data_IF_617169754296
#
_entry.id   IF_617169754296
#
_cell.length_a   1.000
_cell.length_b   1.000
_cell.length_c   1.000
_cell.angle_alpha   90.00
_cell.angle_beta   90.00
_cell.angle_gamma   90.00
#
_symmetry.space_group_name_H-M   'P 1'
#
loop_
_entity.id
_entity.type
_entity.pdbx_description
1 polymer ?
#
# COMPACT_ATOMS: atom_id res chain seq x y z
N UNK A 1 -7.13 -14.07 3.77
CA UNK A 1 -8.17 -14.67 3.64
C UNK A 1 -9.47 -14.36 3.75
N UNK A 2 -10.05 -14.09 4.94
CA UNK A 2 -11.55 -13.36 4.70
C UNK A 2 -11.88 -12.50 3.62
N UNK A 3 -10.69 -11.48 3.17
CA UNK A 3 -11.50 -10.53 2.05
C UNK A 3 -11.03 -11.40 0.55
N UNK A 4 -10.41 -12.42 0.50
CA UNK A 4 -10.49 -13.06 -0.74
C UNK A 4 -11.89 -13.46 -1.19
N UNK A 5 -12.13 -14.28 0.02
CA UNK A 5 -13.39 -15.02 -0.18
C UNK A 5 -14.75 -14.17 -0.34
N UNK A 6 -14.94 -13.01 0.68
CA UNK A 6 -15.72 -11.85 0.74
C UNK A 6 -15.43 -11.16 -1.21
N UNK A 7 -14.28 -10.99 -1.28
CA UNK A 7 -14.09 -10.51 -2.94
C UNK A 7 -15.18 -11.38 -3.78
N UNK A 8 -14.60 -12.80 -3.73
CA UNK A 8 -14.86 -13.72 -4.70
C UNK A 8 -16.53 -14.11 -4.87
N UNK A 9 -17.48 -14.30 -3.43
CA UNK A 9 -19.12 -14.48 -2.81
C UNK A 9 -19.43 -12.78 -3.62
N UNK A 10 -19.07 -11.73 -3.16
CA UNK A 10 -19.66 -10.26 -3.35
C UNK A 10 -18.89 -9.23 -5.14
N UNK A 11 -17.91 -9.84 -5.29
CA UNK A 11 -17.25 -9.34 -6.16
C UNK A 11 -17.26 -7.59 -6.02
N UNK A 12 -17.57 -7.17 -4.64
CA UNK A 12 -16.75 -5.82 -4.34
C UNK A 12 -15.78 -5.42 -4.04
N UNK A 13 -15.25 -4.09 -4.69
CA UNK A 13 -13.94 -3.25 -4.92
C UNK A 13 -12.96 -3.51 -3.70
N UNK A 14 -14.03 -3.09 -2.33
CA UNK A 14 -13.57 -2.69 -1.40
C UNK A 14 -12.64 -3.77 -0.50
N UNK A 15 -13.40 -5.07 -0.71
CA UNK A 15 -12.37 -6.61 0.19
C UNK A 15 -10.70 -6.44 -1.60
N UNK A 16 -10.76 -6.11 -2.35
CA UNK A 16 -9.51 -6.11 -3.14
C UNK A 16 -8.66 -4.74 -2.87
N UNK A 17 -9.09 -3.90 -2.17
CA UNK A 17 -8.68 -2.76 -1.49
C UNK A 17 -7.95 -2.90 -0.16
N UNK A 18 -8.42 -3.37 0.94
CA UNK A 18 -7.66 -4.35 1.94
C UNK A 18 -6.84 -4.98 1.42
N UNK A 19 -7.21 -6.35 1.01
CA UNK A 19 -5.87 -6.71 0.43
C UNK A 19 -5.05 -6.36 -0.20
N UNK A 20 -4.89 -5.07 -0.84
CA UNK A 20 -3.55 -4.35 -1.41
C UNK A 20 -3.32 -3.78 -0.11
N UNK A 21 -3.58 -3.02 0.86
CA UNK A 21 -3.11 -2.52 2.04
C UNK A 21 -2.98 -3.84 3.05
N UNK A 22 -3.00 -4.60 3.11
CA UNK A 22 -2.37 -5.79 3.67
C UNK A 22 -0.91 -6.68 2.99
N UNK A 23 -1.10 -6.77 1.36
CA UNK A 23 -0.16 -7.21 1.07
C UNK A 23 1.31 -6.18 0.50
N UNK A 24 1.04 -4.87 0.60
CA UNK A 24 2.34 -3.86 0.62
C UNK A 24 2.72 -3.04 1.79
N UNK A 25 1.93 -3.53 3.17
CA UNK A 25 2.17 -2.83 3.93
C UNK A 25 2.37 -3.49 5.22
N UNK A 26 1.05 -4.21 5.71
CA UNK A 26 0.95 -5.21 6.50
C UNK A 26 2.00 -6.51 6.79
N UNK A 27 1.63 -7.04 5.68
CA UNK A 27 2.62 -8.39 5.48
C UNK A 27 4.11 -8.22 5.61
N UNK A 28 4.55 -7.24 4.72
CA UNK A 28 6.07 -6.98 4.81
C UNK A 28 6.11 -6.58 5.67
N UNK A 29 5.68 -5.46 6.20
CA UNK A 29 5.68 -4.83 7.84
C UNK A 29 5.87 -6.16 9.02
N UNK A 30 5.20 -7.28 8.58
CA UNK A 30 5.44 -8.11 9.67
C UNK A 30 6.54 -8.92 9.55
N UNK A 31 7.41 -9.16 8.29
CA UNK A 31 8.31 -9.55 8.13
C UNK A 31 9.37 -8.82 7.90
N UNK A 32 10.80 -9.71 8.37
CA UNK A 32 11.96 -9.40 8.34
C UNK A 32 12.53 -9.70 7.06
N UNK A 33 13.75 -8.69 6.72
CA UNK A 33 13.60 -9.27 4.99
C UNK A 33 15.14 -10.47 4.93
N UNK A 34 15.04 -10.49 6.03
CA UNK A 34 16.07 -12.06 6.18
C UNK A 34 15.06 -13.48 5.62
N UNK A 35 14.07 -12.67 5.78
CA UNK A 35 13.03 -14.11 5.62
C UNK A 35 12.24 -15.14 6.43
N UNK A 36 13.32 -14.87 7.81
CA UNK A 36 12.73 -15.66 9.23
C UNK A 36 12.41 -15.11 10.10
N UNK A 37 12.60 -14.08 10.00
CA UNK A 37 12.17 -12.79 11.69
C UNK A 37 10.57 -12.02 11.32
N UNK A 38 9.82 -12.32 11.71
CA UNK A 38 8.36 -11.97 12.08
C UNK A 38 8.15 -11.04 13.34
N UNK A 39 6.88 -10.51 13.09
CA UNK A 39 6.40 -9.66 14.11
C UNK A 39 5.32 -9.93 14.78
N UNK A 40 5.06 -10.60 15.85
CA UNK A 40 4.04 -10.95 16.32
C UNK A 40 2.77 -9.69 16.63
N UNK A 41 3.07 -8.65 16.82
CA UNK A 41 2.12 -7.39 17.18
C UNK A 41 3.19 -6.02 16.59
N UNK A 42 2.15 -5.70 15.25
CA UNK A 42 3.16 -4.33 14.63
C UNK A 42 2.01 -3.85 14.66
N UNK A 43 2.86 -2.94 15.68
CA UNK A 43 2.36 -1.85 16.00
C UNK A 43 2.93 -0.43 14.72
N UNK A 44 1.79 0.43 15.06
CA UNK A 44 1.75 1.58 14.24
C UNK A 44 2.86 2.96 14.18
N UNK A 45 3.00 2.99 15.88
CA UNK A 45 3.97 3.85 16.18
C UNK A 45 4.31 2.46 17.38
N UNK A 46 6.06 2.69 17.38
CA UNK A 46 6.77 1.48 18.15
C UNK A 46 7.98 0.60 17.92
N UNK A 47 8.67 -0.01 18.30
CA UNK A 47 9.54 -0.58 18.21
C UNK A 47 9.34 -1.50 17.37
N UNK A 48 9.33 -2.06 15.91
CA UNK A 48 9.53 -3.37 15.31
C UNK A 48 10.37 -4.41 15.91
N UNK A 49 9.23 -5.28 16.95
CA UNK A 49 10.19 -6.55 17.62
C UNK A 49 9.74 -7.71 16.94
N UNK A 50 11.21 -8.43 16.76
CA UNK A 50 11.20 -9.83 15.85
C UNK A 50 10.56 -10.78 17.60
N UNK A 51 9.66 -11.51 16.75
CA UNK A 51 9.24 -12.71 17.93
C UNK A 51 9.82 -13.42 17.84
N UNK A 52 9.44 -15.02 18.89
CA UNK A 52 10.31 -16.37 19.00
C UNK A 52 10.14 -16.78 17.78
N UNK A 53 11.28 -17.57 17.27
CA UNK A 53 11.22 -18.43 15.54
C UNK A 53 9.63 -19.66 16.13
N UNK A 54 9.68 -20.04 17.01
CA UNK A 54 7.98 -20.70 17.41
C UNK A 54 6.88 -20.36 17.45
N UNK A 55 6.91 -18.78 17.31
CA UNK A 55 5.60 -18.52 16.82
C UNK A 55 4.69 -18.68 15.65
N UNK A 56 3.11 -18.76 16.06
CA UNK A 56 2.27 -18.97 14.97
C UNK A 56 2.62 -18.04 14.15
N UNK A 57 3.37 -16.84 14.05
CA UNK A 57 3.16 -15.63 12.85
C UNK A 57 4.53 -15.99 11.75
N UNK A 58 5.77 -16.55 12.17
CA UNK A 58 6.58 -17.49 11.61
C UNK A 58 5.59 -18.44 10.70
N UNK A 59 5.23 -19.34 10.94
CA UNK A 59 4.61 -20.30 9.86
C UNK A 59 3.10 -19.37 8.98
N UNK A 60 2.15 -18.59 9.62
CA UNK A 60 1.10 -17.98 9.18
C UNK A 60 1.62 -17.00 7.87
N UNK A 61 2.93 -16.40 8.55
CA UNK A 61 3.66 -15.52 7.85
C UNK A 61 4.18 -16.26 6.17
N UNK A 62 5.28 -17.62 6.22
CA UNK A 62 5.40 -17.94 4.98
C UNK A 62 3.91 -18.60 4.27
N UNK A 63 2.71 -19.14 5.06
CA UNK A 63 1.52 -19.05 4.30
C UNK A 63 1.03 -18.03 3.31
N UNK A 64 0.64 -16.81 4.17
CA UNK A 64 0.23 -15.97 3.61
C UNK A 64 1.30 -15.17 2.35
N UNK A 65 2.56 -15.58 2.61
CA UNK A 65 3.52 -15.34 1.08
C UNK A 65 2.97 -16.11 -0.27
N UNK A 66 3.01 -17.54 0.31
CA UNK A 66 2.40 -18.12 -0.66
C UNK A 66 1.10 -17.88 -1.44
N UNK A 67 -0.07 -17.59 -0.54
CA UNK A 67 -1.32 -17.15 -1.27
C UNK A 67 -1.21 -15.83 -1.93
N UNK A 68 -0.27 -15.03 -1.89
CA UNK A 68 -0.04 -13.66 -2.61
C UNK A 68 -0.29 -13.55 -4.22
N UNK A 69 0.23 -14.67 -4.62
CA UNK A 69 0.06 -14.41 -6.14
C UNK A 69 -1.20 -15.04 -6.95
N UNK A 70 -1.89 -15.47 -5.78
CA UNK A 70 -3.57 -15.80 -6.11
C UNK A 70 -4.93 -14.87 -5.82
N UNK A 71 -3.75 -13.97 -4.97
CA UNK A 71 -4.77 -12.50 -5.11
C UNK A 71 -4.56 -11.22 -6.26
N UNK A 72 -4.13 -11.66 -6.70
CA UNK A 72 -3.68 -10.31 -8.38
C UNK A 72 -4.57 -10.49 -8.90
N UNK A 73 -5.07 -12.00 -9.20
CA UNK A 73 -6.07 -12.04 -11.02
C UNK A 73 -7.73 -13.04 -9.96
N UNK A 74 -8.41 -13.11 -10.62
CA UNK A 74 -9.64 -13.93 -11.11
C UNK A 74 -10.41 -13.98 -12.03
N UNK A 75 -10.90 -14.97 -12.71
CA UNK A 75 -11.84 -15.29 -13.90
C UNK A 75 -13.22 -15.73 -13.85
N UNK A 76 -14.22 -15.62 -14.27
CA UNK A 76 -15.13 -15.97 -14.67
C UNK A 76 -15.75 -16.14 -15.93
N UNK A 77 -16.21 -16.97 -16.49
CA UNK A 77 -16.64 -17.07 -17.96
C UNK A 77 -15.70 -16.26 -18.83
N UNK A 78 -16.33 -15.25 -19.48
CA UNK A 78 -15.58 -14.68 -20.59
C UNK A 78 -14.85 -13.16 -19.74
N UNK A 79 -14.94 -13.26 -18.52
CA UNK A 79 -14.43 -11.72 -17.69
C UNK A 79 -12.77 -12.79 -16.65
N UNK A 80 -12.19 -11.32 -17.50
CA UNK A 80 -10.83 -11.50 -16.55
C UNK A 80 -11.13 -10.33 -15.29
N UNK A 81 -10.70 -10.45 -14.05
CA UNK A 81 -10.73 -9.53 -13.34
C UNK A 81 -8.98 -9.05 -13.04
N UNK A 82 -8.55 -8.23 -12.81
CA UNK A 82 -7.34 -7.82 -11.83
C UNK A 82 -7.35 -7.02 -11.17
N UNK A 83 -7.46 -7.36 -9.68
CA UNK A 83 -7.04 -6.92 -8.58
C UNK A 83 -6.03 -6.48 -7.88
N UNK A 84 -4.85 -6.88 -8.05
CA UNK A 84 -3.50 -6.29 -7.61
C UNK A 84 -2.69 -6.04 -8.58
N UNK A 85 -1.89 -5.26 -8.37
CA UNK A 85 -0.78 -4.42 -9.60
C UNK A 85 0.49 -4.46 -9.31
N UNK A 86 1.65 -5.33 -10.08
CA UNK A 86 2.42 -5.64 -9.90
C UNK A 86 3.23 -6.62 -10.62
N UNK A 87 4.48 -7.01 -10.87
CA UNK A 87 5.55 -7.65 -11.57
C UNK A 87 4.73 -9.20 -11.49
N UNK A 88 4.31 -10.33 -12.40
CA UNK A 88 3.68 -10.38 -12.34
C UNK A 88 3.16 -11.55 -13.66
N UNK A 89 2.92 -12.67 -14.48
CA UNK A 89 2.40 -13.02 -15.09
C UNK A 89 1.37 -14.70 -14.63
N UNK A 90 0.47 -14.70 -15.50
CA UNK A 90 -0.85 -15.56 -15.07
C UNK A 90 -1.35 -16.04 -16.84
N UNK A 91 -1.63 -17.20 -16.37
CA UNK A 91 -2.55 -18.29 -17.73
C UNK A 91 -3.92 -18.68 -17.46
N UNK A 92 -4.99 -18.08 -18.08
CA UNK A 92 -6.49 -18.55 -17.51
C UNK A 92 -7.05 -19.06 -18.49
N UNK A 93 -8.07 -19.80 -18.80
CA UNK A 93 -8.63 -20.66 -19.62
C UNK A 93 -10.01 -19.66 -19.57
N UNK A 94 -10.27 -18.97 -20.93
CA UNK A 94 -11.65 -18.49 -21.18
C UNK A 94 -12.25 -19.20 -21.86
N UNK A 95 -13.52 -19.74 -21.86
CA UNK A 95 -14.04 -20.65 -22.80
C UNK A 95 -12.95 -21.36 -23.35
N UNK A 96 -12.45 -22.58 -22.96
CA UNK A 96 -11.20 -23.26 -23.72
C UNK A 96 -10.17 -22.71 -24.23
N UNK A 97 -10.29 -21.16 -24.13
CA UNK A 97 -9.14 -20.56 -24.59
C UNK A 97 -7.91 -20.03 -23.76
N UNK A 98 -6.58 -20.62 -24.02
CA UNK A 98 -5.72 -19.96 -22.92
C UNK A 98 -5.62 -18.46 -23.15
N UNK A 99 -6.13 -17.46 -22.20
CA UNK A 99 -5.53 -15.89 -22.72
C UNK A 99 -3.92 -15.60 -21.38
N UNK A 100 -3.09 -15.48 -21.92
CA UNK A 100 -1.99 -14.80 -20.99
C UNK A 100 -2.33 -13.19 -20.58
N UNK A 101 -1.91 -13.31 -19.51
CA UNK A 101 -1.60 -11.82 -18.88
C UNK A 101 -0.06 -11.64 -17.93
N UNK A 102 0.21 -10.47 -18.56
CA UNK A 102 1.79 -10.41 -18.07
C UNK A 102 1.67 -8.51 -17.48
N UNK A 103 2.21 -8.45 -16.35
CA UNK A 103 2.55 -6.74 -15.53
C UNK A 103 3.94 -6.73 -15.78
N UNK A 104 4.20 -6.01 -16.48
CA UNK A 104 5.19 -5.15 -16.57
C UNK A 104 5.04 -3.45 -15.48
N UNK A 105 6.00 -3.60 -14.41
CA UNK A 105 5.66 -2.23 -13.83
C UNK A 105 6.92 -2.29 -12.56
N UNK A 106 6.96 -1.24 -12.04
CA UNK A 106 7.34 -0.67 -10.62
C UNK A 106 6.40 -0.49 -9.74
N UNK A 107 5.26 -0.54 -9.81
CA UNK A 107 4.06 -0.78 -8.88
C UNK A 107 4.98 -1.64 -7.55
N UNK A 108 4.78 -1.82 -6.22
CA UNK A 108 3.79 -0.59 -5.47
C UNK A 108 5.01 1.18 -5.52
N UNK A 109 5.73 0.97 -6.23
CA UNK A 109 6.30 2.43 -6.35
C UNK A 109 6.31 3.61 -6.89
N UNK A 110 5.67 2.90 -8.39
CA UNK A 110 4.86 3.84 -8.95
C UNK A 110 3.90 3.21 -9.80
N UNK A 111 3.05 4.34 -9.94
CA UNK A 111 1.55 3.83 -11.55
C UNK A 111 1.82 3.49 -12.54
N UNK A 112 2.94 3.23 -13.17
CA UNK A 112 3.12 2.75 -14.66
C UNK A 112 3.10 1.39 -14.66
N UNK A 113 1.91 0.97 -15.46
CA UNK A 113 1.21 -0.50 -15.50
C UNK A 113 1.20 -0.81 -16.87
N UNK A 114 2.24 -1.59 -17.68
CA UNK A 114 2.38 -2.36 -18.41
C UNK A 114 1.55 -3.23 -19.00
N UNK A 115 0.34 -3.77 -19.58
CA UNK A 115 -0.08 -5.67 -19.31
C UNK A 115 -0.22 -5.69 -20.55
N UNK A 116 0.51 -7.02 -21.18
CA UNK A 116 0.82 -7.48 -22.28
C UNK A 116 -0.39 -8.66 -22.28
N UNK A 117 -1.05 -8.93 -23.34
CA UNK A 117 -2.70 -9.74 -23.14
C UNK A 117 -1.93 -10.49 -24.38
N UNK A 118 -1.74 -11.63 -24.40
CA UNK A 118 -1.71 -12.98 -25.13
C UNK A 118 -2.67 -13.87 -24.94
N UNK A 119 -3.02 -14.40 -26.45
CA UNK A 119 -3.91 -14.88 -27.26
C UNK A 119 -3.86 -15.50 -28.38
N UNK A 120 -3.91 -16.69 -28.51
CA UNK A 120 -3.17 -17.68 -29.99
C UNK A 120 -4.66 -17.58 -30.38
N UNK A 121 -5.35 -17.16 -30.42
CA UNK A 121 -6.63 -17.00 -31.53
C UNK A 121 -7.27 -15.27 -31.28
N UNK A 122 -7.43 -14.33 -31.64
CA UNK A 122 -8.27 -13.54 -31.96
C UNK A 122 -9.67 -13.35 -31.08
N UNK A 123 -9.93 -13.16 -29.22
CA UNK A 123 -11.35 -13.93 -28.93
C UNK A 123 -11.46 -11.78 -28.17
N UNK A 124 -12.92 -12.29 -27.75
CA UNK A 124 -13.74 -11.31 -27.21
C UNK A 124 -13.81 -12.10 -26.04
N UNK A 125 -12.73 -10.95 -25.32
CA UNK A 125 -13.45 -11.12 -23.31
C UNK A 125 -13.55 -9.64 -22.84
N UNK A 126 -13.09 -9.64 -21.50
CA UNK A 126 -13.90 -8.49 -20.88
C UNK A 126 -12.80 -8.59 -19.60
N UNK A 127 -11.74 -7.61 -19.77
CA UNK A 127 -10.84 -7.15 -19.03
C UNK A 127 -11.55 -6.04 -17.85
N UNK A 128 -11.40 -6.41 -16.64
CA UNK A 128 -11.79 -5.30 -15.21
C UNK A 128 -10.47 -5.21 -14.66
N UNK A 129 -10.22 -3.96 -14.56
CA UNK A 129 -9.12 -3.52 -13.99
C UNK A 129 -9.59 -3.02 -12.82
N UNK A 130 -8.75 -3.14 -11.33
CA UNK A 130 -9.58 -2.55 -10.16
C UNK A 130 -9.29 -0.73 -10.11
N UNK A 131 -9.83 -0.09 -10.19
CA UNK A 131 -9.47 1.20 -9.79
C UNK A 131 -9.57 1.38 -8.06
N UNK A 132 -8.42 1.51 -7.40
CA UNK A 132 -7.69 1.99 -6.12
C UNK A 132 -8.50 3.41 -5.28
N UNK A 133 -9.04 3.13 -4.22
CA UNK A 133 -9.82 3.72 -3.81
C UNK A 133 -8.93 5.21 -3.58
N UNK A 134 -7.22 5.34 -3.73
CA UNK A 134 -6.59 6.75 -3.37
C UNK A 134 -6.67 7.46 -4.83
N UNK A 135 -6.80 7.18 -5.59
CA UNK A 135 -6.93 7.46 -7.60
C UNK A 135 -8.45 8.36 -7.39
N UNK A 136 -8.00 9.74 -7.92
CA UNK A 136 -8.89 10.17 -8.14
C UNK A 136 -9.69 9.92 -9.10
N UNK A 137 -11.12 10.59 -9.26
CA UNK A 137 -11.52 10.58 -10.54
C UNK A 137 -11.33 11.20 -12.28
N UNK A 138 -11.27 10.83 -13.26
CA UNK A 138 -10.64 11.10 -14.51
C UNK A 138 -9.02 11.33 -14.10
N UNK A 139 -8.34 10.77 -13.56
CA UNK A 139 -6.82 10.97 -13.11
C UNK A 139 -5.93 9.74 -14.00
N UNK A 140 -7.13 8.56 -14.26
CA UNK A 140 -6.28 7.20 -15.08
C UNK A 140 -6.05 7.47 -16.17
N UNK A 141 -5.23 7.21 -16.69
CA UNK A 141 -4.65 6.87 -18.16
C UNK A 141 -4.77 5.89 -18.87
N UNK A 142 -5.39 5.13 -19.55
CA UNK A 142 -5.37 4.25 -20.30
C UNK A 142 -4.59 4.38 -21.81
N UNK A 143 -3.80 3.91 -22.51
CA UNK A 143 -3.07 4.07 -23.88
C UNK A 143 -3.04 5.67 -23.85
N UNK A 144 -2.48 6.39 -22.92
CA UNK A 144 -2.07 7.74 -23.47
C UNK A 144 -3.68 8.61 -23.63
N UNK A 145 -4.73 8.25 -22.78
CA UNK A 145 -6.51 8.81 -22.98
C UNK A 145 -6.45 8.74 -21.42
N UNK A 146 -6.81 9.70 -20.62
CA UNK A 146 -7.57 9.99 -19.43
C UNK A 146 -8.88 8.94 -19.81
N UNK A 147 -9.38 8.28 -18.81
CA UNK A 147 -10.40 8.00 -18.78
C UNK A 147 -11.21 8.04 -17.30
N UNK A 148 -12.89 8.32 -17.73
CA UNK A 148 -13.54 8.83 -16.31
C UNK A 148 -13.44 7.02 -15.81
N UNK A 149 -13.44 7.10 -14.45
CA UNK A 149 -13.05 6.14 -13.87
C UNK A 149 -13.75 6.43 -12.54
N UNK A 150 -14.93 5.71 -11.63
CA UNK A 150 -14.81 6.05 -10.43
C UNK A 150 -13.65 5.45 -9.45
N UNK A 151 -13.51 5.86 -8.19
CA UNK A 151 -12.71 5.08 -7.19
C UNK A 151 -13.19 4.08 -6.71
N UNK A 152 -12.44 3.15 -5.92
CA UNK A 152 -13.31 1.96 -5.68
C UNK A 152 -14.09 1.62 -6.45
N UNK A 153 -13.66 1.21 -7.63
CA UNK A 153 -14.53 0.53 -8.88
C UNK A 153 -13.86 -0.46 -9.70
N UNK A 154 -14.31 -1.04 -10.37
CA UNK A 154 -13.93 -1.84 -11.56
C UNK A 154 -14.07 -0.88 -12.84
N UNK A 155 -13.09 -0.62 -13.95
CA UNK A 155 -13.32 -0.41 -14.66
C UNK A 155 -12.87 -1.15 -16.10
N UNK A 156 -14.28 -1.27 -16.72
CA UNK A 156 -14.67 -2.67 -18.08
C UNK A 156 -13.70 -2.26 -19.46
N UNK A 157 -13.16 -3.36 -20.33
CA UNK A 157 -12.39 -3.25 -21.33
C UNK A 157 -13.24 -4.22 -22.02
N UNK A 158 -13.90 -3.78 -23.24
CA UNK A 158 -14.70 -5.09 -23.56
C UNK A 158 -14.35 -4.94 -25.05
N UNK A 159 -13.51 -5.95 -25.42
CA UNK A 159 -12.64 -5.98 -26.97
C UNK A 159 -12.49 -7.35 -26.88
N UNK A 160 -12.03 -7.30 -28.32
CA UNK A 160 -11.38 -8.58 -29.80
C UNK A 160 -9.93 -8.34 -29.20
N UNK A 161 -9.33 -8.99 -28.46
CA UNK A 161 -7.99 -8.86 -28.09
C UNK A 161 -7.17 -10.06 -28.57
N UNK A 162 -5.76 -9.71 -29.26
CA UNK A 162 -4.98 -10.25 -30.12
C UNK A 162 -3.41 -10.06 -30.01
N UNK A 163 -2.71 -10.49 -28.95
CA UNK A 163 -1.38 -9.74 -28.62
C UNK A 163 -1.18 -8.29 -28.62
N UNK A 164 -2.25 -7.76 -27.31
CA UNK A 164 -2.71 -6.31 -27.69
C UNK A 164 -1.52 -6.02 -26.47
N UNK A 165 -1.31 -4.79 -25.95
CA UNK A 165 -0.15 -3.66 -25.04
C UNK A 165 -1.64 -2.76 -24.64
N UNK A 166 -1.51 -2.65 -23.10
CA UNK A 166 -2.58 -1.73 -22.60
C UNK A 166 -1.45 -0.90 -21.64
N UNK A 167 -1.03 0.43 -21.77
CA UNK A 167 -0.71 1.20 -20.39
C UNK A 167 -1.59 1.72 -19.81
N UNK A 168 -1.43 1.30 -18.74
CA UNK A 168 -2.44 1.82 -17.52
C UNK A 168 -1.59 2.81 -16.54
N UNK A 169 -1.58 4.21 -16.39
CA UNK A 169 -1.45 4.99 -15.29
C UNK A 169 -1.82 5.79 -14.00
N UNK A 170 -1.69 4.94 -13.04
CA UNK A 170 -2.31 5.79 -11.79
C UNK A 170 -1.29 7.18 -10.98
N UNK A 171 -1.70 7.57 -11.17
CA UNK A 171 -0.78 9.16 -10.62
C UNK A 171 -1.24 9.20 -9.33
N UNK A 172 0.30 8.93 -8.77
CA UNK A 172 0.67 8.61 -7.22
C UNK A 172 0.58 10.56 -6.59
N UNK A 173 0.18 10.51 -5.96
CA UNK A 173 0.51 11.37 -4.91
C UNK A 173 0.44 11.31 -3.22
N UNK A 174 1.07 12.05 -2.66
CA UNK A 174 1.17 12.34 -1.68
C UNK A 174 -0.35 12.79 -0.68
N UNK A 175 -0.38 12.21 0.29
CA UNK A 175 -2.12 12.24 0.94
C UNK A 175 -1.89 11.84 2.31
N UNK A 176 -2.58 12.24 3.22
CA UNK A 176 -2.70 12.10 4.37
C UNK A 176 -3.86 11.80 5.19
N UNK A 177 -4.14 10.61 5.97
CA UNK A 177 -5.30 10.62 6.41
C UNK A 177 -5.21 10.64 7.82
N UNK A 178 -6.39 10.88 8.53
CA UNK A 178 -6.44 11.58 9.82
C UNK A 178 -7.00 10.99 11.12
N UNK A 179 -6.85 11.64 12.41
CA UNK A 179 -7.80 10.66 13.00
C UNK A 179 -7.48 11.43 13.75
N UNK A 180 -8.91 11.34 15.11
CA UNK A 180 -8.98 12.09 16.76
C UNK A 180 -8.68 11.12 18.07
N UNK A 181 -8.17 11.18 18.84
CA UNK A 181 -8.50 10.40 20.21
C UNK A 181 -8.88 11.70 21.17
N UNK A 182 -9.76 10.93 21.85
CA UNK A 182 -10.23 11.53 23.06
C UNK A 182 -10.37 10.67 24.22
N UNK A 183 -9.75 9.35 23.97
CA UNK A 183 -9.35 8.55 25.10
C UNK A 183 -7.90 8.37 25.78
N UNK A 184 -7.29 7.57 26.29
CA UNK A 184 -6.14 6.98 26.86
C UNK A 184 -6.26 5.90 26.49
N UNK A 185 -5.02 4.96 26.87
CA UNK A 185 -4.46 3.67 26.37
C UNK A 185 -5.96 3.12 27.59
N UNK A 186 -6.52 3.62 28.46
CA UNK A 186 -7.03 2.42 29.22
C UNK A 186 -8.75 2.65 29.12
N UNK A 187 -9.06 3.25 27.89
CA UNK A 187 -10.04 3.59 27.28
C UNK A 187 -11.02 4.77 28.56
N UNK A 188 -10.13 5.64 28.88
CA UNK A 188 -10.52 6.41 29.93
C UNK A 188 -10.78 7.79 29.00
N UNK A 189 -11.77 8.90 29.26
CA UNK A 189 -12.46 10.02 28.54
C UNK A 189 -10.69 11.04 28.63
N UNK A 190 -10.15 11.74 27.62
CA UNK A 190 -9.40 12.41 28.47
C UNK A 190 -9.88 13.63 28.07
N UNK A 191 -10.07 14.97 28.68
CA UNK A 191 -10.41 15.99 28.32
C UNK A 191 -9.72 16.72 27.22
N UNK A 192 -9.32 16.11 26.57
CA UNK A 192 -8.02 16.74 25.38
C UNK A 192 -8.41 16.17 24.08
N UNK A 193 -8.73 16.52 23.26
CA UNK A 193 -8.36 15.79 21.51
C UNK A 193 -7.15 16.28 21.25
N UNK A 194 -6.52 14.73 20.82
CA UNK A 194 -5.28 14.52 20.03
C UNK A 194 -5.34 14.75 19.02
N UNK A 195 -4.79 15.01 17.82
CA UNK A 195 -5.04 15.07 16.56
C UNK A 195 -3.75 14.52 15.60
N UNK A 196 -4.16 13.22 14.60
CA UNK A 196 -3.28 12.28 14.36
C UNK A 196 -2.91 12.54 12.79
N UNK A 197 -1.99 12.43 12.05
CA UNK A 197 -1.59 12.47 10.64
C UNK A 197 -0.96 11.12 10.33
N UNK A 198 -1.18 10.48 9.27
CA UNK A 198 -0.45 9.37 8.61
C UNK A 198 -0.64 9.85 6.82
N UNK A 199 0.49 9.58 6.41
CA UNK A 199 1.04 9.34 4.94
C UNK A 199 0.59 8.44 4.53
N UNK A 200 0.54 8.62 3.24
CA UNK A 200 0.72 7.36 2.06
C UNK A 200 1.23 8.49 1.12
N UNK A 201 1.56 7.62 -0.17
CA UNK A 201 2.25 7.75 -1.55
C UNK A 201 1.47 6.80 -2.49
N UNK A 202 0.60 6.23 -3.66
CA UNK A 202 0.07 5.51 -3.56
C UNK A 202 -0.86 4.45 -2.67
N UNK A 203 -0.74 3.19 -2.75
CA UNK A 203 -0.92 2.15 -2.19
C UNK A 203 0.34 1.69 -0.35
N UNK A 204 1.51 2.99 -0.48
CA UNK A 204 2.28 2.29 0.40
C UNK A 204 1.75 3.20 1.36
N UNK A 205 2.11 2.98 2.75
CA UNK A 205 1.23 3.55 3.96
C UNK A 205 3.22 4.18 4.22
N UNK A 206 3.81 5.17 4.91
CA UNK A 206 4.64 5.84 5.15
C UNK A 206 4.51 6.16 6.70
N UNK A 207 5.85 6.18 7.26
CA UNK A 207 6.33 6.45 8.44
C UNK A 207 7.54 7.18 8.75
N UNK A 208 7.91 7.56 9.67
CA UNK A 208 8.89 8.23 10.02
C UNK A 208 10.06 7.16 10.88
N UNK A 209 11.48 7.39 10.56
CA UNK A 209 11.85 6.50 10.62
C UNK A 209 13.11 7.11 11.93
N UNK A 210 13.24 6.49 13.05
CA UNK A 210 14.24 7.15 14.28
C UNK A 210 15.44 6.88 14.15
N UNK A 211 15.92 7.64 12.86
CA UNK A 211 17.77 7.52 12.52
C UNK A 211 18.52 8.56 12.29
N UNK A 212 17.56 9.65 12.29
CA UNK A 212 18.47 11.12 12.32
C UNK A 212 18.12 11.59 13.62
N UNK A 213 19.43 12.43 13.87
CA UNK A 213 19.16 13.83 15.19
C UNK A 213 18.51 13.51 16.24
N UNK A 214 18.86 12.96 17.45
CA UNK A 214 18.45 13.04 18.54
C UNK A 214 17.06 12.19 18.80
N UNK A 215 17.42 11.54 20.06
CA UNK A 215 16.28 10.76 20.70
C UNK A 215 14.93 11.63 20.66
N UNK A 216 14.13 11.53 19.99
CA UNK A 216 12.85 12.50 20.39
C UNK A 216 11.95 11.20 21.28
N UNK A 217 10.82 11.70 22.32
CA UNK A 217 10.52 10.54 22.96
C UNK A 217 9.27 10.54 21.79
N UNK A 218 8.64 9.22 21.84
CA UNK A 218 7.11 9.00 21.14
C UNK A 218 6.59 9.61 22.27
N UNK A 219 4.99 9.90 21.72
CA UNK A 219 4.44 10.48 20.49
C UNK A 219 5.53 11.56 19.77
N UNK A 220 6.62 11.55 18.18
CA UNK A 220 6.50 12.58 17.90
C UNK A 220 5.22 13.44 17.57
N UNK A 221 5.39 14.63 18.09
CA UNK A 221 4.71 15.40 18.16
C UNK A 221 5.38 17.08 17.20
N UNK A 222 4.14 17.23 15.66
CA UNK A 222 4.51 18.36 14.79
C UNK A 222 3.80 19.30 15.04
N UNK A 223 4.04 20.69 14.57
CA UNK A 223 3.05 21.46 14.37
C UNK A 223 2.27 21.06 13.35
N UNK A 224 0.39 21.50 13.67
CA UNK A 224 -0.30 21.43 12.25
C UNK A 224 0.05 22.48 11.61
N UNK A 225 0.57 23.08 11.45
CA UNK A 225 0.81 24.07 10.15
C UNK A 225 1.68 23.65 8.73
N UNK A 226 1.89 22.57 8.74
CA UNK A 226 2.41 21.56 7.61
C UNK A 226 1.40 21.81 6.78
N UNK A 227 1.57 21.74 5.37
CA UNK A 227 0.75 20.80 4.34
C UNK A 227 1.60 19.93 3.84
N UNK A 228 0.55 19.17 2.72
CA UNK A 228 1.51 17.82 2.14
C UNK A 228 2.76 18.71 0.86
N UNK A 229 2.41 20.38 0.70
CA UNK A 229 3.41 20.72 0.06
C UNK A 229 4.57 20.78 0.31
N UNK A 230 4.86 21.17 1.56
CA UNK A 230 5.71 21.35 3.02
C UNK A 230 6.60 19.69 2.67
N UNK A 231 6.32 18.68 2.58
CA UNK A 231 7.24 17.84 2.16
C UNK A 231 7.98 18.11 0.84
N UNK A 232 9.42 17.35 1.19
CA UNK A 232 10.38 17.57 -0.52
C UNK A 232 10.64 15.73 -0.80
N UNK A 233 10.47 15.56 -1.56
CA UNK A 233 11.28 14.18 -2.31
C UNK A 233 12.97 14.24 -2.20
N UNK A 234 13.81 13.22 -1.45
CA UNK A 234 14.86 13.22 -1.72
C UNK A 234 14.99 11.71 -1.92
N UNK A 235 16.63 11.69 -2.20
CA UNK A 235 16.91 10.68 -2.80
C UNK A 235 17.05 9.72 -1.72
N UNK A 236 16.47 8.24 -2.04
CA UNK A 236 16.23 7.17 -1.21
C UNK A 236 17.72 6.10 -0.36
N UNK A 237 18.00 6.76 0.73
CA UNK A 237 18.78 6.32 1.35
C UNK A 237 19.51 4.58 0.88
N UNK A 238 20.08 4.04 1.15
CA UNK A 238 20.75 2.82 0.91
C UNK A 238 19.85 1.60 1.50
N UNK A 239 19.48 0.64 0.59
CA UNK A 239 18.56 -0.34 1.20
C UNK A 239 17.09 0.30 1.04
N UNK A 240 17.09 1.54 0.62
CA UNK A 240 15.48 1.83 0.76
C UNK A 240 14.79 1.64 -0.90
N UNK A 241 13.73 1.60 -1.11
CA UNK A 241 13.11 1.47 -2.62
C UNK A 241 11.68 2.47 -2.38
N UNK A 242 11.86 3.18 -3.69
CA UNK A 242 10.80 3.75 -3.59
C UNK A 242 11.17 5.13 -3.45
N UNK A 243 10.19 6.39 -3.06
CA UNK A 243 10.27 7.79 -2.92
C UNK A 243 10.42 7.69 -1.85
N UNK A 244 10.98 8.48 -0.87
CA UNK A 244 11.17 9.42 0.38
C UNK A 244 10.98 10.69 0.28
N UNK A 245 10.29 11.01 1.29
CA UNK A 245 9.77 12.29 1.92
C UNK A 245 11.03 12.88 2.83
N UNK A 246 11.19 14.35 3.00
CA UNK A 246 11.41 14.77 4.02
C UNK A 246 10.44 16.01 4.45
N UNK A 247 9.96 16.34 5.54
CA UNK A 247 9.57 17.17 6.30
C UNK A 247 10.21 17.84 7.26
N UNK A 248 10.67 19.65 6.83
CA UNK A 248 11.36 20.22 7.51
C UNK A 248 10.10 20.55 8.75
N UNK A 249 11.03 20.86 10.08
CA UNK A 249 9.93 21.12 11.80
C UNK A 249 10.77 22.16 12.12
N UNK A 250 10.27 22.46 13.14
CA UNK A 250 11.11 23.45 13.96
C UNK A 250 12.01 23.08 14.83
N UNK A 251 13.38 22.86 14.15
CA UNK A 251 14.45 22.55 15.42
C UNK A 251 14.95 20.94 14.41
N UNK A 252 14.48 20.49 13.51
CA UNK A 252 14.63 19.09 13.40
C UNK A 252 13.89 18.37 12.23
N UNK A 253 14.73 17.63 10.90
CA UNK A 253 13.92 17.16 10.40
C UNK A 253 13.00 15.57 10.24
N UNK A 254 11.99 15.20 9.56
CA UNK A 254 11.73 14.19 10.06
C UNK A 254 11.76 13.46 8.36
N UNK A 255 12.26 11.90 8.26
CA UNK A 255 12.33 11.37 6.80
C UNK A 255 11.37 10.73 7.11
N UNK A 256 10.86 10.24 5.64
CA UNK A 256 9.63 9.33 5.50
C UNK A 256 9.66 8.34 4.83
N UNK A 257 9.63 6.95 4.94
CA UNK A 257 9.60 5.80 3.99
C UNK A 257 8.56 5.02 3.79
N UNK A 258 8.64 4.00 2.85
CA UNK A 258 7.32 3.18 3.26
C UNK A 258 7.32 2.24 4.29
N UNK A 259 6.77 2.12 5.05
CA UNK A 259 6.41 1.72 6.70
C UNK A 259 6.89 0.33 6.82
N UNK A 260 7.09 -0.57 5.82
CA UNK A 260 7.50 -1.94 5.85
C UNK A 260 8.49 -2.05 6.08
N UNK A 261 9.62 -0.95 5.06
CA UNK A 261 11.47 -1.07 4.90
C UNK A 261 11.56 -0.58 6.12
N UNK A 262 11.37 0.17 7.41
CA UNK A 262 11.64 0.77 8.19
C UNK A 262 12.21 -0.24 8.90
N UNK A 263 13.18 -0.68 9.79
CA UNK A 263 13.53 -1.99 10.68
C UNK A 263 13.50 -3.18 9.88
N UNK A 264 13.45 -3.51 8.48
CA UNK A 264 13.24 -4.41 7.88
C UNK A 264 14.57 -5.35 8.10
N UNK A 265 15.80 -4.55 8.59
CA UNK A 265 16.91 -5.93 8.90
C UNK A 265 17.32 -5.77 10.21
N UNK A 266 16.80 -4.55 10.70
CA UNK A 266 17.11 -4.34 12.34
C UNK A 266 16.02 -4.60 13.06
N UNK A 267 16.32 -5.38 14.47
CA UNK A 267 15.10 -5.68 15.33
C UNK A 267 15.59 -4.60 16.43
N UNK A 268 13.85 -4.17 16.99
CA UNK A 268 13.95 -3.31 17.76
C UNK A 268 13.74 -1.47 17.08
N UNK A 269 13.80 -1.62 16.01
CA UNK A 269 14.22 -0.02 15.43
C UNK A 269 12.76 0.47 15.38
N UNK A 270 12.53 1.58 16.22
CA UNK A 270 11.63 2.83 16.21
C UNK A 270 10.80 2.71 14.95
N UNK A 271 9.39 3.13 14.46
CA UNK A 271 8.71 4.17 13.69
C UNK A 271 7.60 4.45 14.14
N UNK A 272 7.25 5.88 13.29
CA UNK A 272 5.84 6.51 14.04
C UNK A 272 5.32 6.73 12.39
N UNK A 273 3.97 5.46 12.25
CA UNK A 273 3.14 6.10 11.04
C UNK A 273 2.01 6.90 11.37
N UNK A 274 2.02 7.84 12.90
CA UNK A 274 0.70 8.85 13.15
C UNK A 274 1.59 9.29 13.94
N UNK A 275 2.02 10.97 13.46
CA UNK A 275 2.35 11.73 13.53
C UNK A 275 1.33 12.76 14.35
N UNK A 276 1.56 13.21 15.87
CA UNK A 276 0.84 13.53 16.63
C UNK A 276 0.87 15.18 16.14
N UNK A 277 0.07 15.72 15.81
CA UNK A 277 -0.54 17.44 15.22
C UNK A 277 -1.13 18.13 16.20
N UNK A 278 -1.41 17.50 16.98
CA UNK A 278 -2.23 18.55 18.15
C UNK A 278 -1.04 19.68 18.54
N UNK A 279 -1.22 20.70 18.45
CA UNK A 279 -0.71 22.01 19.19
C UNK A 279 -0.39 22.06 20.79
N UNK A 280 1.21 21.99 20.84
CA UNK A 280 1.67 21.94 21.88
C UNK A 280 1.34 23.55 22.19
N UNK A 281 0.31 23.22 23.19
CA UNK A 281 0.15 24.87 24.54
C UNK A 281 1.47 24.75 24.90
N UNK A 282 1.76 25.63 24.57
CA UNK A 282 3.00 26.41 25.09
C UNK A 282 2.41 26.70 26.57
N UNK A 283 3.24 25.96 27.70
CA UNK A 283 3.27 25.53 28.73
C UNK A 283 3.68 27.34 28.91
N UNK A 284 3.05 28.32 29.29
CA UNK A 284 3.73 29.75 29.60
C UNK A 284 3.81 29.65 31.31
#
# INVERSE_FOLDING_TARGET
>A
EMNRLLLKATGKVCFAEELEKSVYNAVPGASFQDGNGWVYHSVMNGPRQRTSEWACCSSSGAIILETIPRLFYSSCNDTLMIHLYGPSKTTVMLDAIPVTIEQETSYPFEGNIRIKITVPVKKKFFLKLRIPAWVKENEVCINGKNISAHPLSYYLLAKKWHNDTLNVVFPFSLRSIEKTEAYNYKGEYIDKEIHYRAFYYGPLLYAAAWKDEKQHPDPIVVSSSFSLSSFTSVSSPEGYEGKIFRLETDGYSLLFAPYYQIGKTENGSFHTVWINTTAAKCIQ
#
